data_IF_428811426424
#
_entry.id   IF_428811426424
#
_cell.length_a   1.000
_cell.length_b   1.000
_cell.length_c   1.000
_cell.angle_alpha   90.00
_cell.angle_beta   90.00
_cell.angle_gamma   90.00
#
_symmetry.space_group_name_H-M   'P 1'
#
loop_
_entity.id
_entity.type
_entity.pdbx_description
1 polymer ?
#
# COMPACT_ATOMS: atom_id res chain seq x y z
N UNK A 1 22.19 -1.13 10.29
CA UNK A 1 21.28 -0.50 10.64
C UNK A 1 19.69 -1.43 10.85
N UNK A 2 18.85 -1.22 12.09
CA UNK A 2 17.78 -1.98 12.47
C UNK A 2 16.70 -1.31 12.08
N UNK A 3 15.35 -1.94 11.18
CA UNK A 3 14.48 -0.96 10.90
C UNK A 3 13.65 -1.76 12.38
N UNK A 4 12.90 -0.34 13.36
CA UNK A 4 12.15 -0.90 14.20
C UNK A 4 10.36 -1.18 13.50
N UNK A 5 10.52 0.36 13.43
CA UNK A 5 9.03 0.65 12.88
C UNK A 5 9.00 1.03 11.20
N UNK A 6 8.42 0.54 10.21
CA UNK A 6 8.39 0.78 8.86
C UNK A 6 6.84 0.83 8.34
N UNK A 7 5.75 2.48 8.91
CA UNK A 7 4.80 1.87 8.91
C UNK A 7 3.90 3.31 7.95
N UNK A 8 3.24 3.15 6.77
CA UNK A 8 2.21 3.85 6.43
C UNK A 8 1.05 4.54 7.00
N UNK A 9 1.06 6.04 7.72
CA UNK A 9 0.28 6.06 8.19
C UNK A 9 -1.16 6.46 6.98
N UNK A 10 -2.33 5.95 7.46
CA UNK A 10 -2.99 6.62 6.02
C UNK A 10 -3.67 7.46 6.31
N UNK A 11 -4.02 8.24 5.11
CA UNK A 11 -5.19 9.43 4.91
C UNK A 11 -6.04 8.85 5.97
N UNK A 12 -7.67 9.94 5.77
CA UNK A 12 -8.96 9.19 6.27
C UNK A 12 -9.76 8.62 5.30
N UNK A 13 -9.32 9.00 3.94
CA UNK A 13 -9.72 8.22 2.89
C UNK A 13 -9.28 6.79 2.73
N UNK A 14 -8.03 6.27 2.71
CA UNK A 14 -7.45 4.81 2.84
C UNK A 14 -7.43 4.08 4.01
N UNK A 15 -7.77 2.54 3.75
CA UNK A 15 -7.05 1.68 4.32
C UNK A 15 -6.11 1.01 4.10
N UNK A 16 -5.03 0.92 4.93
CA UNK A 16 -3.49 0.42 4.59
C UNK A 16 -4.03 -0.95 5.03
N UNK A 17 -3.05 -1.98 3.91
CA UNK A 17 -2.54 -3.17 4.20
C UNK A 17 -1.09 -3.18 4.34
N UNK A 18 -0.62 -4.29 5.42
CA UNK A 18 0.44 -3.76 4.81
C UNK A 18 1.05 -5.72 3.94
N UNK A 19 2.02 -5.62 3.55
CA UNK A 19 2.28 -6.93 2.55
C UNK A 19 3.53 -7.05 2.54
N UNK A 20 4.38 -6.91 3.81
CA UNK A 20 5.56 -7.29 4.36
C UNK A 20 5.77 -8.67 4.60
N UNK A 21 4.54 -9.11 4.65
CA UNK A 21 4.69 -10.86 5.08
C UNK A 21 3.93 -11.78 4.18
N UNK A 22 4.27 -13.01 4.57
CA UNK A 22 3.79 -14.09 3.38
C UNK A 22 2.95 -15.30 4.98
N UNK A 23 2.09 -15.76 4.31
CA UNK A 23 1.23 -16.66 5.26
C UNK A 23 1.56 -17.88 4.47
N UNK A 24 2.34 -19.19 5.26
CA UNK A 24 2.35 -20.28 4.81
C UNK A 24 2.05 -21.29 6.48
N UNK A 25 0.95 -21.73 6.00
CA UNK A 25 0.03 -22.20 6.83
C UNK A 25 -0.29 -21.88 8.16
N UNK A 26 0.22 -22.85 9.12
CA UNK A 26 0.04 -22.33 10.30
C UNK A 26 0.66 -20.97 10.92
N UNK A 27 1.82 -20.49 10.23
CA UNK A 27 3.09 -19.40 10.12
C UNK A 27 2.78 -18.11 9.11
N UNK A 28 3.03 -17.08 9.51
CA UNK A 28 3.45 -15.76 9.32
C UNK A 28 4.97 -15.91 9.19
N UNK A 29 5.42 -15.47 8.10
CA UNK A 29 6.95 -14.79 7.69
C UNK A 29 7.34 -13.77 7.03
N UNK A 30 8.17 -13.03 7.09
CA UNK A 30 8.31 -11.74 6.87
C UNK A 30 9.00 -11.86 5.38
N UNK A 31 8.90 -11.04 4.50
CA UNK A 31 9.52 -10.81 2.79
C UNK A 31 11.04 -10.72 3.24
N UNK A 32 10.97 -9.95 4.17
CA UNK A 32 12.64 -9.88 4.33
C UNK A 32 13.92 -11.05 4.97
N UNK A 33 13.23 -12.24 5.25
CA UNK A 33 13.75 -12.94 5.31
C UNK A 33 14.13 -13.20 6.85
N UNK A 34 14.61 -14.09 7.70
CA UNK A 34 15.50 -14.02 8.50
C UNK A 34 16.81 -13.30 8.83
N UNK A 35 16.74 -12.03 8.35
CA UNK A 35 17.73 -11.23 8.44
C UNK A 35 17.12 -9.73 8.96
N UNK A 36 16.62 -9.67 9.95
CA UNK A 36 16.66 -7.81 10.19
C UNK A 36 17.27 -6.66 9.92
N UNK A 37 18.43 -7.14 9.76
CA UNK A 37 19.62 -5.79 9.59
C UNK A 37 19.97 -5.77 8.36
N UNK A 38 19.98 -4.27 8.27
CA UNK A 38 20.52 -3.69 7.15
C UNK A 38 22.09 -2.94 6.87
N UNK A 39 22.74 -3.74 6.16
CA UNK A 39 23.99 -3.46 5.77
C UNK A 39 24.32 -2.07 4.61
N UNK A 40 25.23 -1.53 4.74
CA UNK A 40 25.76 -0.38 4.18
C UNK A 40 25.17 -0.40 2.92
N UNK A 41 24.87 0.50 1.65
CA UNK A 41 24.18 0.12 0.54
C UNK A 41 22.88 -1.32 0.40
N UNK A 42 22.34 -1.31 1.47
CA UNK A 42 21.17 -2.59 1.39
C UNK A 42 19.52 -2.10 0.70
N UNK A 43 19.29 -2.60 0.53
CA UNK A 43 18.00 -1.86 0.02
C UNK A 43 17.04 -2.67 0.60
N UNK A 44 16.08 -2.69 1.36
CA UNK A 44 14.71 -3.17 1.82
C UNK A 44 13.48 -2.25 1.10
N UNK A 45 12.85 -2.88 0.51
CA UNK A 45 11.23 -2.12 -0.28
C UNK A 45 10.04 -2.56 0.70
N UNK A 46 9.37 -1.57 1.07
CA UNK A 46 8.13 -2.08 2.02
C UNK A 46 6.78 -2.32 0.55
N UNK A 47 5.91 -2.94 1.10
CA UNK A 47 4.94 -3.00 0.40
C UNK A 47 3.57 -2.58 1.65
N UNK A 48 3.03 -1.37 0.99
CA UNK A 48 1.44 -1.24 1.22
C UNK A 48 0.39 -1.52 0.43
N UNK A 49 -1.15 -1.52 0.60
CA UNK A 49 -2.02 -1.98 -0.41
C UNK A 49 -2.44 -1.09 0.16
N UNK A 50 -3.29 0.22 -0.66
CA UNK A 50 -4.40 1.09 -0.13
C UNK A 50 -5.50 0.72 -0.69
N UNK A 51 -6.55 0.85 -0.12
CA UNK A 51 -8.48 0.51 -0.65
C UNK A 51 -9.39 2.12 0.16
N UNK A 52 -9.64 2.47 -0.86
CA UNK A 52 -10.75 3.38 -0.58
C UNK A 52 -11.46 2.77 0.62
N UNK A 53 -11.84 3.43 1.78
CA UNK A 53 -13.11 3.42 2.20
C UNK A 53 -14.35 3.18 1.64
N UNK A 54 -15.53 2.58 2.02
CA UNK A 54 -16.79 2.43 1.34
C UNK A 54 -17.53 4.21 1.22
N UNK A 55 -17.31 5.01 2.27
CA UNK A 55 -17.61 6.13 2.72
C UNK A 55 -17.04 7.23 1.47
N UNK A 56 -15.89 6.93 0.62
CA UNK A 56 -15.40 7.46 -0.48
C UNK A 56 -15.51 6.79 -1.87
N UNK A 57 -15.26 5.53 -1.48
CA UNK A 57 -15.40 5.12 -2.41
C UNK A 57 -16.53 5.05 -3.52
N UNK A 58 -17.80 5.50 -3.35
CA UNK A 58 -19.02 5.50 -4.45
C UNK A 58 -19.02 7.16 -4.80
N UNK A 59 -18.12 7.98 -3.95
CA UNK A 59 -17.20 9.09 -4.88
C UNK A 59 -16.16 8.59 -5.58
N UNK A 60 -16.17 8.22 -6.71
CA UNK A 60 -14.98 7.96 -7.97
C UNK A 60 -14.55 8.61 -8.56
N UNK A 61 -15.99 9.89 -8.64
CA UNK A 61 -15.60 11.20 -9.68
C UNK A 61 -14.27 12.32 -8.31
N UNK A 62 -14.58 11.89 -6.90
CA UNK A 62 -13.42 12.50 -6.18
C UNK A 62 -12.01 12.28 -5.92
N UNK A 63 -12.04 11.21 -5.89
CA UNK A 63 -10.20 10.25 -6.60
C UNK A 63 -9.91 10.39 -7.67
N UNK A 64 -10.50 11.20 -8.49
CA UNK A 64 -9.69 11.88 -9.33
C UNK A 64 -8.54 12.90 -9.85
N UNK A 65 -8.46 13.19 -8.56
CA UNK A 65 -7.02 14.12 -8.19
C UNK A 65 -6.39 14.07 -8.04
N UNK A 66 -5.57 14.57 -7.57
CA UNK A 66 -4.33 14.51 -6.13
C UNK A 66 -4.46 14.08 -5.14
N UNK A 67 -4.47 12.93 -4.12
CA UNK A 67 -5.04 12.50 -3.42
C UNK A 67 -4.01 12.36 -2.39
N UNK A 68 -4.02 12.99 -0.98
CA UNK A 68 -3.45 12.14 -0.14
C UNK A 68 -3.44 11.05 0.30
N UNK A 69 -2.60 10.66 0.28
CA UNK A 69 -2.38 8.61 0.74
C UNK A 69 -2.02 8.74 2.12
N UNK A 70 -1.43 8.98 2.48
CA UNK A 70 -0.89 9.35 3.93
C UNK A 70 0.40 9.58 4.28
N UNK A 71 1.35 9.33 5.17
CA UNK A 71 2.57 9.86 5.25
C UNK A 71 3.27 8.15 5.71
N UNK A 72 4.80 8.53 5.92
CA UNK A 72 5.49 7.57 6.43
C UNK A 72 5.77 7.43 7.41
N UNK A 73 5.94 6.74 8.97
CA UNK A 73 6.82 6.78 10.07
C UNK A 73 7.74 5.77 10.13
N UNK A 74 8.97 5.91 9.94
CA UNK A 74 10.30 5.23 10.25
C UNK A 74 10.85 5.38 11.27
N UNK A 75 11.18 4.11 12.10
CA UNK A 75 12.13 4.19 13.25
C UNK A 75 13.17 3.33 12.75
N UNK A 76 14.38 3.37 13.45
CA UNK A 76 15.44 2.72 13.74
C UNK A 76 16.10 2.59 14.58
N UNK A 77 17.27 1.63 14.47
CA UNK A 77 18.12 1.95 15.52
C UNK A 77 19.91 1.50 14.59
N UNK A 78 20.67 2.31 14.74
CA UNK A 78 22.45 2.63 14.59
C UNK A 78 22.52 0.87 14.85
N UNK A 79 23.92 1.10 14.91
CA UNK A 79 24.87 -0.34 14.96
C UNK A 79 25.12 -0.15 16.66
N UNK A 80 25.08 1.10 17.07
CA UNK A 80 25.25 1.51 18.33
C UNK A 80 23.88 1.27 19.26
N UNK A 81 23.20 1.54 18.29
CA UNK A 81 21.83 1.05 19.40
C UNK A 81 21.06 2.98 19.54
N UNK A 82 21.72 3.68 18.88
CA UNK A 82 20.76 4.82 18.87
C UNK A 82 19.73 5.11 18.50
N UNK A 83 18.92 5.21 18.47
CA UNK A 83 17.24 5.66 18.45
C UNK A 83 16.98 6.81 16.81
N UNK A 84 16.99 6.25 15.89
CA UNK A 84 16.92 7.43 15.10
C UNK A 84 15.01 7.67 14.72
N UNK A 85 14.32 8.25 14.21
CA UNK A 85 12.62 8.60 13.47
C UNK A 85 12.98 9.43 12.80
N UNK A 86 12.59 9.12 11.56
CA UNK A 86 12.01 9.95 10.37
C UNK A 86 10.60 9.44 9.89
N UNK A 87 9.59 11.06 9.57
CA UNK A 87 8.65 11.00 9.74
C UNK A 87 8.09 11.85 7.96
N UNK A 88 7.47 11.26 7.11
CA UNK A 88 7.48 11.97 5.51
C UNK A 88 6.36 13.22 5.87
N UNK A 89 6.45 13.96 5.26
CA UNK A 89 4.97 14.97 4.77
C UNK A 89 3.87 14.16 4.31
N UNK A 90 2.95 14.66 3.87
CA UNK A 90 1.69 14.32 3.36
C UNK A 90 1.87 13.44 1.74
N UNK A 91 2.45 12.48 1.86
CA UNK A 91 2.43 11.82 0.13
C UNK A 91 1.07 11.69 -0.43
N UNK A 92 0.74 12.57 -1.85
CA UNK A 92 0.33 12.76 -2.53
C UNK A 92 0.54 11.06 -4.03
N UNK A 93 -0.90 11.20 -3.99
CA UNK A 93 -1.03 10.15 -5.47
C UNK A 93 -1.09 11.04 -6.19
N UNK A 94 -0.46 11.20 -7.23
CA UNK A 94 -0.77 11.95 -8.82
C UNK A 94 -1.71 10.83 -9.21
N UNK A 95 -2.83 11.01 -9.95
CA UNK A 95 -3.60 10.20 -10.86
C UNK A 95 -3.14 9.73 -11.80
N UNK A 96 -2.61 8.47 -12.15
CA UNK A 96 -2.04 8.58 -14.10
C UNK A 96 -3.40 9.71 -14.48
N UNK A 97 -2.11 10.30 -15.61
CA UNK A 97 -2.68 11.00 -16.68
C UNK A 97 -4.30 10.10 -17.58
N UNK A 98 -5.05 9.77 -17.00
CA UNK A 98 -6.56 9.09 -18.45
C UNK A 98 -5.62 10.00 -19.26
N UNK A 99 -5.59 9.42 -20.27
CA UNK A 99 -5.07 9.44 -21.68
C UNK A 99 -6.72 9.94 -22.32
N UNK A 100 -6.74 9.65 -23.74
CA UNK A 100 -8.04 10.10 -23.99
C UNK A 100 -9.61 9.28 -23.61
N UNK A 101 -9.28 7.89 -23.44
CA UNK A 101 -10.41 7.19 -23.41
C UNK A 101 -9.90 6.76 -21.29
N UNK A 102 -11.17 6.76 -20.98
CA UNK A 102 -11.31 5.89 -19.67
C UNK A 102 -12.39 5.15 -19.60
N UNK A 103 -11.56 3.74 -19.53
CA UNK A 103 -13.12 2.95 -18.68
C UNK A 103 -13.25 2.92 -17.30
N UNK A 104 -14.44 2.72 -16.54
CA UNK A 104 -14.63 2.33 -15.50
C UNK A 104 -15.74 1.71 -15.71
N UNK A 105 -15.73 0.46 -14.83
CA UNK A 105 -16.83 -0.29 -14.71
C UNK A 105 -17.87 0.22 -13.45
N UNK A 106 -19.08 -0.07 -14.39
CA UNK A 106 -20.05 0.41 -13.83
C UNK A 106 -21.35 -0.34 -13.17
N UNK A 107 -21.43 -2.08 -13.63
CA UNK A 107 -22.01 -3.06 -12.53
C UNK A 107 -20.89 -4.44 -12.89
N UNK A 108 -20.83 -5.22 -12.27
CA UNK A 108 -20.75 -6.84 -12.54
C UNK A 108 -21.36 -7.48 -11.70
N UNK A 109 -22.05 -8.17 -12.95
CA UNK A 109 -23.00 -9.03 -12.37
C UNK A 109 -22.92 -10.41 -11.30
N UNK A 110 -23.70 -10.48 -10.26
CA UNK A 110 -23.17 -11.33 -9.48
C UNK A 110 -23.31 -13.03 -9.58
N UNK A 111 -23.59 -13.00 -11.03
CA UNK A 111 -23.34 -14.52 -11.03
C UNK A 111 -22.88 -14.43 -12.98
N UNK A 112 -22.20 -15.00 -12.79
CA UNK A 112 -21.99 -15.34 -14.83
C UNK A 112 -22.30 -16.44 -15.08
N UNK A 113 -23.28 -16.83 -16.66
CA UNK A 113 -23.76 -17.97 -17.04
C UNK A 113 -22.03 -18.16 -18.03
N UNK A 114 -22.00 -19.67 -17.44
CA UNK A 114 -20.86 -20.10 -18.11
C UNK A 114 -21.06 -21.16 -19.64
N UNK A 115 -20.49 -21.34 -20.72
CA UNK A 115 -21.11 -22.09 -21.89
C UNK A 115 -21.94 -21.00 -22.57
N UNK A 116 -21.98 -19.93 -22.62
CA UNK A 116 -23.23 -19.21 -23.14
C UNK A 116 -22.03 -18.62 -24.80
N UNK A 117 -22.72 -19.11 -26.21
CA UNK A 117 -21.70 -18.17 -27.16
C UNK A 117 -21.71 -16.83 -27.24
N UNK A 118 -20.77 -15.83 -27.23
CA UNK A 118 -20.99 -14.68 -27.59
C UNK A 118 -21.85 -14.35 -28.33
N UNK A 119 -22.60 -13.47 -28.68
CA UNK A 119 -23.56 -12.66 -29.30
C UNK A 119 -22.58 -11.52 -30.34
#
# INVERSE_FOLDING_TARGET
MFMEKVSLEPSIMYNVTELNTVNHGEGSVSTFGTRTYLQPMDTRQYLYCLKPKQEFSEKVGVIKGVTVIGKLDIVWKTNLGERGRLQTSQLQRMAPGYGDVRLSLETIPDTVGLEEPFN
#
